data_IF_733709934985
#
_entry.id   IF_733709934985
#
_cell.length_a   1.000
_cell.length_b   1.000
_cell.length_c   1.000
_cell.angle_alpha   90.00
_cell.angle_beta   90.00
_cell.angle_gamma   90.00
#
_symmetry.space_group_name_H-M   'P 1'
#
loop_
_entity.id
_entity.type
_entity.pdbx_description
1 polymer ?
#
# COMPACT_ATOMS: atom_id res chain seq x y z
N UNK A 1 -17.43 76.57 16.01
CA UNK A 1 -16.34 76.05 17.37
C UNK A 1 -17.70 75.89 18.03
N UNK A 2 -18.19 74.72 18.76
CA UNK A 2 -17.13 73.89 18.90
C UNK A 2 -17.81 72.07 18.66
N UNK A 3 -17.65 70.95 18.14
CA UNK A 3 -18.33 69.72 18.28
C UNK A 3 -18.36 69.34 19.31
N UNK A 4 -20.15 68.62 19.46
CA UNK A 4 -20.51 67.61 20.26
C UNK A 4 -20.15 65.89 19.90
N UNK A 5 -19.04 65.48 20.34
CA UNK A 5 -19.02 64.16 19.94
C UNK A 5 -19.88 63.00 20.36
N UNK A 6 -20.51 62.11 19.81
CA UNK A 6 -21.38 61.32 19.94
C UNK A 6 -20.70 59.94 20.54
N UNK A 7 -20.48 59.43 21.50
CA UNK A 7 -19.64 58.76 22.21
C UNK A 7 -20.75 57.62 22.16
N UNK A 8 -20.37 56.52 21.20
CA UNK A 8 -21.10 55.53 20.38
C UNK A 8 -20.84 54.06 21.30
N UNK A 9 -21.80 53.81 22.03
CA UNK A 9 -21.40 52.59 23.14
C UNK A 9 -21.64 51.33 22.24
N UNK A 10 -20.57 50.77 21.90
CA UNK A 10 -20.59 49.10 20.99
C UNK A 10 -20.97 47.93 22.10
N UNK A 11 -21.89 48.21 22.09
CA UNK A 11 -22.60 46.48 22.51
C UNK A 11 -21.79 45.58 21.79
N UNK A 12 -20.67 45.05 22.55
CA UNK A 12 -20.03 44.07 22.43
C UNK A 12 -20.79 42.38 22.68
N UNK A 13 -21.42 42.57 21.55
CA UNK A 13 -21.89 40.51 21.74
C UNK A 13 -21.34 39.47 22.11
N UNK A 14 -20.77 39.32 23.62
CA UNK A 14 -20.29 38.09 24.36
C UNK A 14 -21.00 37.01 23.75
N UNK A 15 -20.41 36.31 22.50
CA UNK A 15 -20.79 35.12 22.04
C UNK A 15 -20.33 34.47 23.47
N UNK A 16 -21.37 33.28 23.53
CA UNK A 16 -21.33 32.64 24.62
C UNK A 16 -21.09 31.36 24.00
N UNK A 17 -19.96 30.72 24.53
CA UNK A 17 -19.03 29.33 23.88
C UNK A 17 -20.30 28.22 24.18
N UNK A 18 -20.95 27.41 23.19
CA UNK A 18 -21.71 26.29 23.63
C UNK A 18 -21.08 25.74 24.72
N UNK A 19 -21.84 25.09 25.71
CA UNK A 19 -21.26 24.53 26.57
C UNK A 19 -21.72 22.75 26.00
N UNK A 20 -21.21 21.65 26.59
CA UNK A 20 -20.96 20.56 26.39
C UNK A 20 -21.52 19.96 27.58
N UNK A 21 -21.94 18.70 27.81
CA UNK A 21 -21.89 17.88 29.02
C UNK A 21 -21.54 16.44 28.93
N UNK A 22 -20.83 15.64 29.39
CA UNK A 22 -20.21 14.31 28.96
C UNK A 22 -20.01 13.49 30.46
N UNK A 23 -20.05 12.20 30.06
CA UNK A 23 -19.51 11.43 31.61
C UNK A 23 -18.80 10.74 31.33
N UNK A 24 -17.73 10.94 32.31
CA UNK A 24 -16.75 10.02 31.85
C UNK A 24 -16.47 8.69 31.45
N UNK A 25 -15.87 8.15 30.08
CA UNK A 25 -16.33 6.87 29.83
C UNK A 25 -16.93 7.44 28.19
N UNK A 26 -17.92 8.26 28.25
CA UNK A 26 -18.54 8.74 27.16
C UNK A 26 -17.68 9.82 26.29
N UNK A 27 -18.28 9.45 24.54
CA UNK A 27 -17.47 10.33 23.70
C UNK A 27 -18.40 11.07 22.60
N UNK A 28 -18.22 11.65 22.57
CA UNK A 28 -18.74 12.67 21.64
C UNK A 28 -18.22 13.53 20.41
N UNK A 29 -18.54 14.33 19.27
CA UNK A 29 -18.14 14.53 17.92
C UNK A 29 -18.29 16.11 17.84
N UNK A 30 -17.53 17.20 17.95
CA UNK A 30 -17.44 18.45 17.40
C UNK A 30 -17.09 18.59 16.05
N UNK A 31 -18.01 19.54 15.58
CA UNK A 31 -17.21 20.18 13.92
C UNK A 31 -16.96 20.99 14.21
N UNK A 32 -15.32 21.48 13.95
CA UNK A 32 -14.34 22.20 14.14
C UNK A 32 -14.15 22.87 12.34
N UNK A 33 -13.54 24.30 12.48
CA UNK A 33 -13.01 24.94 11.01
C UNK A 33 -12.08 23.69 10.48
N UNK A 34 -12.18 23.79 9.13
CA UNK A 34 -11.18 22.99 8.43
C UNK A 34 -9.47 24.28 8.68
N UNK A 35 -8.40 23.18 9.07
CA UNK A 35 -7.22 24.10 9.12
C UNK A 35 -6.79 24.65 10.60
N UNK A 36 -8.18 23.98 11.48
CA UNK A 36 -7.63 24.60 12.90
C UNK A 36 -6.75 24.09 13.80
N UNK A 37 -6.00 25.07 14.61
CA UNK A 37 -5.24 25.06 15.50
C UNK A 37 -5.94 24.55 16.90
N UNK A 38 -5.70 23.54 17.52
CA UNK A 38 -6.47 23.35 18.70
C UNK A 38 -5.93 23.22 20.02
N UNK A 39 -6.28 23.94 20.67
CA UNK A 39 -5.41 24.11 22.61
C UNK A 39 -7.05 23.14 23.13
N UNK A 40 -6.61 22.87 24.14
CA UNK A 40 -7.42 21.99 24.80
C UNK A 40 -6.33 22.09 26.84
N UNK A 41 -7.08 23.15 27.49
CA UNK A 41 -7.31 23.19 29.46
C UNK A 41 -8.49 22.79 29.87
N UNK A 42 -8.11 21.69 31.06
CA UNK A 42 -6.79 21.07 31.27
C UNK A 42 -6.76 19.57 30.31
N UNK A 43 -5.69 19.29 29.58
CA UNK A 43 -5.03 18.78 29.13
C UNK A 43 -5.03 16.62 29.65
N UNK A 44 -6.22 16.50 31.00
CA UNK A 44 -5.64 15.57 31.36
C UNK A 44 -7.53 14.61 31.63
N UNK A 45 -8.44 15.62 31.26
CA UNK A 45 -10.05 15.48 31.11
C UNK A 45 -10.56 15.15 30.39
N UNK A 46 -10.42 15.19 29.02
CA UNK A 46 -10.38 14.50 27.77
C UNK A 46 -9.39 14.48 26.91
N UNK A 47 -9.42 13.28 26.12
CA UNK A 47 -8.75 12.78 25.27
C UNK A 47 -9.39 13.30 23.90
N UNK A 48 -8.38 13.44 22.13
CA UNK A 48 -9.07 13.98 20.98
C UNK A 48 -8.56 13.14 20.28
N UNK A 49 -9.54 12.97 19.11
CA UNK A 49 -9.13 12.11 17.91
C UNK A 49 -9.61 12.88 17.32
N UNK A 50 -8.71 12.75 15.97
CA UNK A 50 -9.00 13.14 14.97
C UNK A 50 -10.37 12.13 14.08
N UNK A 51 -11.39 13.16 13.92
CA UNK A 51 -12.55 11.95 13.23
C UNK A 51 -12.38 12.46 11.83
N UNK A 52 -11.83 12.75 11.24
CA UNK A 52 -12.11 13.52 9.58
C UNK A 52 -12.74 14.68 9.36
N UNK A 53 -12.65 14.83 8.23
CA UNK A 53 -13.36 16.06 7.43
C UNK A 53 -13.52 17.02 8.52
N UNK A 54 -12.61 17.25 9.38
CA UNK A 54 -13.24 18.73 10.18
C UNK A 54 -13.98 18.46 11.56
N UNK A 55 -13.99 16.82 11.82
CA UNK A 55 -13.99 16.71 12.95
C UNK A 55 -13.51 16.10 13.99
N UNK A 56 -13.73 16.51 15.33
CA UNK A 56 -12.74 15.92 16.71
C UNK A 56 -14.02 14.88 17.13
N UNK A 57 -13.27 13.64 18.00
CA UNK A 57 -14.00 13.10 18.61
C UNK A 57 -13.20 13.42 20.28
N UNK A 58 -14.60 13.93 20.89
CA UNK A 58 -13.85 13.88 21.94
C UNK A 58 -14.55 12.67 23.13
N UNK A 59 -13.27 12.18 24.07
CA UNK A 59 -13.30 10.96 25.31
C UNK A 59 -12.86 11.87 26.53
N UNK A 60 -13.97 11.42 27.22
CA UNK A 60 -14.02 11.80 28.63
C UNK A 60 -13.17 11.00 29.61
N UNK A 61 -12.13 11.12 29.64
CA UNK A 61 -11.48 10.57 30.64
C UNK A 61 -11.38 10.45 32.35
N UNK A 62 -12.17 11.99 32.53
CA UNK A 62 -12.13 12.28 34.23
C UNK A 62 -13.20 13.24 34.32
N UNK A 63 -13.33 13.63 35.45
CA UNK A 63 -14.37 14.53 35.92
C UNK A 63 -13.95 15.79 36.01
N UNK A 64 -14.53 16.81 35.77
CA UNK A 64 -14.15 18.64 35.68
C UNK A 64 -14.19 19.15 34.11
N UNK A 65 -14.29 20.34 34.48
CA UNK A 65 -14.56 21.04 33.10
C UNK A 65 -13.43 21.60 32.02
N UNK A 66 -13.25 21.38 30.98
CA UNK A 66 -12.25 21.83 29.60
C UNK A 66 -12.58 22.72 29.06
N UNK A 67 -11.83 24.07 29.03
CA UNK A 67 -11.74 24.80 27.82
C UNK A 67 -11.25 24.00 26.03
N UNK A 68 -12.11 23.87 25.34
CA UNK A 68 -11.15 23.67 23.87
C UNK A 68 -11.53 24.98 23.58
N UNK A 69 -10.56 25.32 22.30
CA UNK A 69 -10.74 26.19 21.58
C UNK A 69 -9.65 25.51 20.35
N UNK A 70 -10.72 26.03 18.89
CA UNK A 70 -10.66 25.91 17.21
C UNK A 70 -10.06 26.99 17.26
N UNK A 71 -8.95 27.39 16.77
CA UNK A 71 -8.22 29.03 16.11
C UNK A 71 -7.93 28.15 14.53
N UNK A 72 -8.28 29.53 13.64
CA UNK A 72 -8.32 29.23 12.20
C UNK A 72 -8.08 30.59 11.64
N UNK A 73 -7.95 30.56 9.99
CA UNK A 73 -7.99 32.15 9.59
C UNK A 73 -9.02 32.38 9.39
N UNK A 74 -10.01 31.84 9.39
CA UNK A 74 -11.46 32.24 9.27
C UNK A 74 -11.93 32.51 10.61
N UNK A 75 -11.70 32.39 11.69
CA UNK A 75 -11.57 32.83 13.27
C UNK A 75 -11.26 32.00 14.27
N UNK A 76 -11.39 31.94 15.28
CA UNK A 76 -11.18 31.13 16.65
C UNK A 76 -13.01 31.16 17.20
N UNK A 77 -13.39 29.48 17.89
CA UNK A 77 -14.20 28.84 18.28
C UNK A 77 -13.85 28.32 19.30
N UNK A 78 -14.93 28.29 20.33
CA UNK A 78 -14.57 27.66 21.63
C UNK A 78 -15.82 26.94 22.39
N UNK A 79 -15.23 25.61 23.11
CA UNK A 79 -16.85 25.02 23.93
C UNK A 79 -16.07 24.90 25.28
N UNK A 80 -17.32 25.12 25.79
CA UNK A 80 -16.90 24.61 27.77
C UNK A 80 -17.62 23.06 27.47
N UNK A 81 -16.77 22.06 28.05
CA UNK A 81 -17.30 20.70 28.58
C UNK A 81 -16.75 20.50 29.08
N UNK A 82 -18.38 20.27 30.25
CA UNK A 82 -18.25 19.86 31.56
C UNK A 82 -18.37 18.55 31.65
N UNK A 83 -17.48 17.47 32.49
CA UNK A 83 -17.42 16.34 32.55
C UNK A 83 -17.81 16.07 33.43
N UNK A 84 -18.87 15.38 33.98
CA UNK A 84 -19.38 14.65 34.69
C UNK A 84 -19.01 13.82 35.95
N UNK A 85 -18.28 13.44 36.80
CA UNK A 85 -17.84 12.50 37.54
C UNK A 85 -18.89 11.50 38.25
N UNK A 86 -18.55 10.08 38.17
CA UNK A 86 -19.29 8.86 37.87
C UNK A 86 -19.86 8.75 39.31
N UNK A 87 -19.66 10.02 40.32
CA UNK A 87 -19.67 9.60 41.98
C UNK A 87 -20.93 10.84 42.64
N UNK A 88 -21.38 11.69 41.52
CA UNK A 88 -22.06 12.60 41.78
C UNK A 88 -23.98 11.77 41.15
N UNK A 89 -23.67 10.89 40.62
CA UNK A 89 -24.67 9.68 40.65
C UNK A 89 -24.78 8.51 41.50
N UNK A 90 -26.08 8.54 42.42
CA UNK A 90 -25.80 7.67 43.65
C UNK A 90 -25.17 6.19 43.18
N UNK A 91 -24.49 5.54 44.29
CA UNK A 91 -23.87 4.07 44.19
C UNK A 91 -24.08 3.21 43.17
N UNK A 92 -24.72 2.85 42.20
CA UNK A 92 -25.32 2.16 41.49
C UNK A 92 -25.39 1.08 40.99
N UNK A 93 -24.27 0.82 40.96
CA UNK A 93 -23.27 -1.10 41.63
C UNK A 93 -23.55 -1.65 42.78
N UNK A 94 -24.22 -0.65 43.94
CA UNK A 94 -24.54 -1.47 45.39
C UNK A 94 -25.87 -1.36 45.25
N UNK A 95 -26.48 -1.11 43.54
CA UNK A 95 -27.78 -2.08 43.82
C UNK A 95 -27.63 -3.47 43.58
N UNK A 96 -28.51 -4.29 44.05
CA UNK A 96 -28.15 -6.06 44.07
C UNK A 96 -28.47 -6.28 43.16
N UNK A 97 -29.92 -5.70 43.00
CA UNK A 97 -30.13 -5.86 41.21
C UNK A 97 -29.46 -5.89 39.87
N UNK A 98 -28.31 -5.29 39.74
CA UNK A 98 -27.11 -4.87 38.87
C UNK A 98 -26.05 -5.87 38.91
N UNK A 99 -25.80 -5.99 40.70
CA UNK A 99 -24.30 -6.44 41.14
C UNK A 99 -24.80 -8.22 41.03
N UNK A 100 -26.04 -8.61 41.36
CA UNK A 100 -26.32 -10.03 40.78
C UNK A 100 -25.89 -10.43 39.44
N UNK A 101 -27.06 -9.97 38.17
CA UNK A 101 -26.83 -9.66 37.16
C UNK A 101 -25.87 -9.81 36.68
N UNK A 102 -24.63 -9.03 36.29
CA UNK A 102 -23.14 -9.08 35.96
C UNK A 102 -22.39 -9.92 36.75
N UNK A 103 -22.78 -9.92 37.94
CA UNK A 103 -20.99 -10.13 39.20
C UNK A 103 -21.44 -11.82 39.55
N UNK A 104 -22.05 -12.40 38.82
CA UNK A 104 -22.73 -13.95 38.96
C UNK A 104 -22.81 -14.78 38.26
N UNK A 105 -21.91 -14.06 37.09
CA UNK A 105 -21.98 -14.98 35.73
C UNK A 105 -20.61 -15.39 35.87
N UNK A 106 -20.48 -16.75 35.41
CA UNK A 106 -18.91 -17.34 35.66
C UNK A 106 -17.97 -16.91 34.49
N UNK A 107 -16.72 -16.61 35.02
CA UNK A 107 -16.21 -15.81 33.87
C UNK A 107 -15.57 -14.24 33.89
N UNK A 108 -16.77 -13.94 34.71
CA UNK A 108 -16.79 -12.47 35.05
C UNK A 108 -16.45 -11.56 36.25
N UNK A 109 -15.89 -10.66 36.31
CA UNK A 109 -15.17 -10.17 37.20
C UNK A 109 -15.84 -8.14 37.07
N UNK A 110 -16.09 -7.83 38.45
CA UNK A 110 -16.96 -6.50 38.40
C UNK A 110 -15.74 -5.90 39.81
N UNK A 111 -15.11 -4.85 39.04
CA UNK A 111 -14.56 -3.71 40.27
C UNK A 111 -15.19 -2.74 40.36
N UNK A 112 -16.30 -3.05 41.57
CA UNK A 112 -17.26 -1.71 42.02
C UNK A 112 -16.42 -0.30 42.26
N UNK A 113 -15.29 -0.47 42.84
CA UNK A 113 -14.98 0.80 42.67
C UNK A 113 -14.67 1.80 41.43
N UNK A 114 -13.90 1.52 40.63
CA UNK A 114 -13.18 1.87 39.46
C UNK A 114 -14.25 1.63 38.37
N UNK A 115 -15.76 0.97 38.80
CA UNK A 115 -16.56 0.86 38.12
C UNK A 115 -16.88 0.13 36.55
N UNK A 116 -15.71 -0.68 37.12
CA UNK A 116 -15.87 -1.90 35.71
C UNK A 116 -16.29 -3.13 35.56
N UNK A 117 -16.11 -3.72 34.25
CA UNK A 117 -16.96 -5.03 34.49
C UNK A 117 -15.83 -5.68 33.57
N UNK A 118 -15.61 -6.89 33.75
CA UNK A 118 -14.13 -7.62 33.03
C UNK A 118 -14.36 -9.11 32.90
N UNK A 119 -13.61 -9.59 32.16
CA UNK A 119 -13.55 -11.19 32.05
C UNK A 119 -14.09 -11.90 31.02
N UNK A 120 -14.18 -12.94 30.53
CA UNK A 120 -14.37 -13.93 29.63
C UNK A 120 -15.57 -14.57 29.96
N UNK A 121 -16.58 -14.22 28.38
CA UNK A 121 -18.20 -15.28 28.54
C UNK A 121 -17.99 -16.23 27.61
N UNK A 122 -18.78 -17.51 28.15
CA UNK A 122 -18.81 -18.69 27.10
C UNK A 122 -20.61 -18.29 26.59
N UNK A 123 -21.06 -17.43 26.76
CA UNK A 123 -22.55 -16.57 26.51
C UNK A 123 -22.85 -15.57 25.92
N UNK A 124 -22.65 -15.81 24.77
CA UNK A 124 -23.04 -14.74 23.94
C UNK A 124 -24.44 -13.64 23.75
N UNK A 125 -25.72 -14.20 24.37
CA UNK A 125 -26.58 -13.63 24.44
C UNK A 125 -26.41 -13.04 25.96
N UNK A 126 -26.30 -13.44 26.89
CA UNK A 126 -25.68 -13.02 27.99
C UNK A 126 -24.99 -11.66 27.47
N UNK A 127 -23.64 -11.46 26.98
CA UNK A 127 -22.44 -10.90 26.60
C UNK A 127 -23.34 -9.39 25.56
N UNK A 128 -24.25 -9.98 25.00
CA UNK A 128 -24.43 -9.06 24.03
C UNK A 128 -25.55 -8.21 24.59
N UNK A 129 -27.03 -9.02 25.84
CA UNK A 129 -27.91 -8.11 27.10
C UNK A 129 -26.88 -7.10 27.81
N UNK A 130 -26.25 -7.87 28.80
CA UNK A 130 -25.13 -6.94 29.19
C UNK A 130 -24.34 -6.17 28.72
N UNK A 131 -24.22 -5.96 27.56
CA UNK A 131 -22.79 -4.87 27.09
C UNK A 131 -24.10 -3.67 26.54
N UNK A 132 -25.57 -4.16 26.51
CA UNK A 132 -26.21 -3.45 25.80
C UNK A 132 -26.59 -2.89 27.01
N UNK A 133 -26.76 -3.65 27.84
CA UNK A 133 -27.92 -2.43 29.23
C UNK A 133 -26.65 -1.81 30.33
N UNK A 134 -25.68 -2.02 30.19
CA UNK A 134 -24.68 -1.08 30.62
C UNK A 134 -24.80 -0.02 29.88
N UNK A 135 -24.30 0.03 27.94
CA UNK A 135 -24.42 1.67 27.27
C UNK A 135 -25.95 1.95 27.41
N UNK A 136 -26.94 1.66 27.56
CA UNK A 136 -27.92 2.35 27.60
C UNK A 136 -28.83 2.73 29.07
N UNK A 137 -27.97 2.45 29.70
CA UNK A 137 -28.65 2.29 31.47
C UNK A 137 -27.49 3.14 32.38
N UNK A 138 -26.02 2.45 32.56
CA UNK A 138 -25.24 2.58 32.97
C UNK A 138 -23.90 2.65 32.50
N UNK A 139 -23.00 3.96 32.80
CA UNK A 139 -21.61 4.63 32.25
C UNK A 139 -20.44 3.17 32.69
N UNK A 140 -20.50 2.10 32.56
CA UNK A 140 -19.51 1.21 32.75
C UNK A 140 -17.89 1.46 32.18
N UNK A 141 -17.24 0.82 32.30
CA UNK A 141 -16.49 0.44 31.53
C UNK A 141 -16.26 -0.86 31.35
N UNK A 142 -16.42 -1.37 29.99
CA UNK A 142 -16.51 -2.36 29.40
C UNK A 142 -15.50 -3.33 29.17
N UNK A 143 -15.16 -4.33 29.59
CA UNK A 143 -13.66 -5.18 29.28
C UNK A 143 -14.03 -6.44 29.16
N UNK A 144 -15.15 -6.63 29.20
CA UNK A 144 -15.61 -8.07 28.77
C UNK A 144 -15.37 -8.83 27.37
N UNK A 145 -14.57 -9.76 27.21
CA UNK A 145 -15.02 -10.41 25.71
C UNK A 145 -15.38 -11.84 25.99
N UNK A 146 -15.84 -11.90 24.72
CA UNK A 146 -16.13 -13.34 24.82
C UNK A 146 -15.08 -14.57 24.60
N UNK A 147 -15.71 -15.96 25.29
CA UNK A 147 -14.28 -16.88 24.66
C UNK A 147 -14.31 -17.25 23.23
N UNK A 148 -12.91 -18.06 23.01
CA UNK A 148 -12.98 -19.05 22.00
C UNK A 148 -13.65 -20.11 21.64
N UNK A 149 -14.44 -20.75 22.48
CA UNK A 149 -15.56 -21.81 22.51
C UNK A 149 -16.97 -20.81 22.13
N UNK A 150 -17.47 -19.78 23.11
CA UNK A 150 -18.55 -18.84 22.48
C UNK A 150 -18.08 -18.34 21.39
N UNK A 151 -17.26 -17.63 20.44
CA UNK A 151 -16.72 -17.19 19.07
C UNK A 151 -17.08 -18.57 18.10
N UNK A 152 -16.45 -19.61 18.38
CA UNK A 152 -16.48 -21.75 17.78
C UNK A 152 -17.99 -21.15 17.54
N UNK A 153 -18.78 -21.15 18.82
CA UNK A 153 -20.59 -21.56 18.37
C UNK A 153 -21.00 -20.37 18.16
N UNK A 154 -20.73 -19.17 17.85
CA UNK A 154 -21.23 -17.88 17.46
C UNK A 154 -21.24 -18.31 15.57
N UNK A 155 -19.88 -18.34 15.62
CA UNK A 155 -19.34 -18.97 14.08
C UNK A 155 -20.42 -20.40 13.55
N UNK A 156 -20.73 -21.13 14.14
CA UNK A 156 -21.47 -22.21 13.80
C UNK A 156 -23.16 -21.98 13.66
N UNK A 157 -23.63 -20.91 14.50
CA UNK A 157 -25.03 -20.60 14.63
C UNK A 157 -25.59 -19.26 13.71
N UNK A 158 -24.93 -18.76 13.45
CA UNK A 158 -24.47 -17.37 12.37
C UNK A 158 -24.63 -18.23 10.64
N UNK A 159 -23.80 -19.05 10.51
CA UNK A 159 -23.63 -19.87 9.31
C UNK A 159 -24.70 -19.68 8.45
N UNK A 160 -26.29 -20.48 9.07
CA UNK A 160 -26.63 -20.85 8.49
C UNK A 160 -27.67 -19.55 8.34
N UNK A 161 -27.73 -18.46 8.61
CA UNK A 161 -27.94 -17.14 8.14
C UNK A 161 -27.47 -16.22 6.98
N UNK A 162 -26.55 -16.05 7.20
CA UNK A 162 -25.50 -15.96 6.32
C UNK A 162 -24.59 -16.31 5.04
N UNK A 163 -25.52 -17.55 5.04
CA UNK A 163 -25.30 -18.43 3.83
C UNK A 163 -23.53 -18.58 3.75
N UNK A 164 -23.68 -18.37 2.44
CA UNK A 164 -22.75 -18.10 1.61
C UNK A 164 -21.09 -16.66 1.60
N UNK A 165 -21.62 -15.76 2.84
CA UNK A 165 -20.78 -14.55 3.08
C UNK A 165 -19.66 -15.13 3.99
N UNK A 166 -18.64 -14.21 3.82
CA UNK A 166 -17.37 -14.37 4.51
C UNK A 166 -17.53 -13.24 5.76
N UNK A 167 -17.58 -14.17 6.93
CA UNK A 167 -17.58 -13.65 8.29
C UNK A 167 -16.72 -14.01 9.84
N UNK A 168 -16.41 -13.56 10.73
CA UNK A 168 -15.57 -13.43 11.83
C UNK A 168 -16.63 -12.90 12.67
N UNK A 169 -16.36 -13.37 14.15
CA UNK A 169 -16.56 -12.97 15.33
C UNK A 169 -15.44 -12.59 16.09
N UNK A 170 -15.34 -11.25 16.71
CA UNK A 170 -14.05 -11.01 17.43
C UNK A 170 -14.29 -11.10 19.07
N UNK A 171 -12.99 -10.96 19.59
CA UNK A 171 -13.17 -11.56 20.64
C UNK A 171 -13.85 -10.38 21.73
N UNK A 172 -14.52 -8.85 21.28
CA UNK A 172 -15.16 -8.05 21.64
C UNK A 172 -16.32 -8.42 21.35
N UNK A 173 -16.98 -9.13 20.62
CA UNK A 173 -18.04 -10.27 20.35
C UNK A 173 -18.91 -9.02 19.04
N UNK A 174 -18.14 -8.64 17.84
CA UNK A 174 -18.92 -7.93 17.01
C UNK A 174 -18.37 -8.87 15.58
N UNK A 175 -19.61 -9.08 14.91
CA UNK A 175 -19.91 -9.77 13.67
C UNK A 175 -19.02 -8.75 12.77
N UNK A 176 -18.41 -9.13 12.01
CA UNK A 176 -17.18 -8.44 10.73
C UNK A 176 -17.64 -9.41 9.47
N UNK A 177 -18.53 -8.86 8.73
CA UNK A 177 -19.20 -9.46 7.30
C UNK A 177 -17.94 -9.14 6.29
N UNK A 178 -17.26 -9.71 5.19
CA UNK A 178 -16.31 -9.40 4.52
C UNK A 178 -17.41 -9.43 3.15
N UNK A 179 -17.13 -8.40 2.69
CA UNK A 179 -18.14 -7.90 0.63
C UNK A 179 -17.15 -6.94 0.02
N UNK A 180 -17.25 -7.23 -0.60
CA UNK A 180 -17.14 -6.30 -1.90
C UNK A 180 -17.51 -4.69 -2.26
N UNK A 181 -18.88 -4.71 -1.28
CA UNK A 181 -19.55 -3.68 -1.09
C UNK A 181 -20.32 -2.94 -2.78
N UNK A 182 -20.19 -3.42 -3.52
CA UNK A 182 -20.85 -3.00 -4.89
C UNK A 182 -22.26 -3.36 -4.83
N UNK A 183 -23.51 -2.88 -5.71
CA UNK A 183 -24.75 -2.58 -5.50
C UNK A 183 -25.22 -3.91 -5.98
N UNK A 184 -24.72 -5.20 -6.25
CA UNK A 184 -25.06 -6.58 -6.41
C UNK A 184 -24.70 -6.97 -4.31
N UNK A 185 -23.83 -6.73 -4.27
CA UNK A 185 -23.64 -7.34 -3.06
C UNK A 185 -24.34 -6.73 -1.71
N UNK A 186 -24.66 -5.81 -2.08
CA UNK A 186 -25.81 -4.61 -0.94
C UNK A 186 -26.80 -5.09 -0.85
N UNK A 187 -27.64 -6.14 -1.76
CA UNK A 187 -28.96 -6.20 -1.02
C UNK A 187 -28.85 -7.71 -0.01
N UNK A 188 -27.81 -8.31 -0.58
CA UNK A 188 -27.34 -9.71 -0.28
C UNK A 188 -27.55 -9.24 1.48
N UNK A 189 -26.37 -8.43 1.69
CA UNK A 189 -25.88 -7.67 3.01
C UNK A 189 -26.93 -7.02 3.36
N UNK A 190 -27.69 -6.30 3.28
CA UNK A 190 -28.91 -5.25 3.63
C UNK A 190 -29.91 -6.51 4.47
N UNK A 191 -29.90 -7.38 3.89
CA UNK A 191 -31.00 -8.19 4.43
C UNK A 191 -30.00 -9.49 5.23
N UNK A 192 -28.59 -9.40 5.12
CA UNK A 192 -27.95 -10.38 6.31
C UNK A 192 -27.59 -9.68 7.49
N UNK A 193 -27.93 -8.25 7.41
CA UNK A 193 -27.35 -7.45 8.97
C UNK A 193 -29.28 -7.62 9.10
N UNK A 194 -30.48 -7.46 8.56
CA UNK A 194 -31.70 -7.77 9.51
C UNK A 194 -31.51 -8.68 9.55
N UNK A 195 -31.65 -9.87 8.84
CA UNK A 195 -31.38 -11.32 9.76
C UNK A 195 -30.70 -11.21 11.27
N UNK A 196 -29.78 -11.01 11.03
CA UNK A 196 -28.85 -10.65 12.37
C UNK A 196 -29.55 -9.88 13.64
N UNK A 197 -30.04 -8.49 13.17
CA UNK A 197 -30.33 -8.48 14.35
C UNK A 197 -31.79 -8.73 14.67
N UNK A 198 -32.83 -9.43 14.01
CA UNK A 198 -34.19 -10.31 14.27
C UNK A 198 -33.47 -11.07 15.19
N UNK A 199 -32.67 -12.12 14.52
CA UNK A 199 -32.53 -13.73 15.40
C UNK A 199 -31.91 -13.38 16.86
N UNK A 200 -30.66 -12.33 16.46
CA UNK A 200 -29.95 -12.22 18.05
C UNK A 200 -29.38 -11.26 18.56
N UNK A 201 -30.33 -10.36 17.68
CA UNK A 201 -30.22 -8.53 18.06
C UNK A 201 -28.73 -8.19 17.89
N UNK A 202 -28.13 -8.77 17.40
CA UNK A 202 -26.53 -8.19 16.91
C UNK A 202 -26.62 -6.96 15.80
N UNK A 203 -25.23 -5.93 16.58
CA UNK A 203 -24.95 -5.22 15.13
C UNK A 203 -23.45 -5.83 14.86
N UNK A 204 -23.89 -5.99 13.51
CA UNK A 204 -22.78 -6.48 12.72
C UNK A 204 -22.08 -5.74 11.96
N UNK A 205 -20.99 -5.24 11.59
CA UNK A 205 -20.12 -4.38 10.42
C UNK A 205 -19.83 -4.98 9.06
N UNK A 206 -20.30 -4.14 8.27
CA UNK A 206 -19.41 -4.68 7.08
C UNK A 206 -17.86 -3.93 6.45
N UNK A 207 -17.08 -5.05 6.45
CA UNK A 207 -15.46 -5.07 6.19
C UNK A 207 -15.28 -5.12 4.85
N UNK A 208 -15.24 -3.65 4.30
CA UNK A 208 -15.74 -3.39 2.63
C UNK A 208 -14.04 -4.05 1.60
N UNK A 209 -14.03 -5.36 1.09
CA UNK A 209 -12.76 -5.24 0.38
C UNK A 209 -12.67 -5.21 -0.41
N UNK A 210 -10.95 -4.59 -1.31
CA UNK A 210 -10.79 -4.05 -2.76
C UNK A 210 -10.85 -5.28 -3.12
N UNK A 211 -11.75 -5.30 -4.75
CA UNK A 211 -11.25 -6.67 -5.59
C UNK A 211 -9.99 -6.42 -6.16
N UNK A 212 -8.62 -7.35 -6.04
CA UNK A 212 -8.03 -7.24 -6.46
C UNK A 212 -8.01 -7.77 -7.86
N UNK A 213 -7.41 -6.95 -9.09
CA UNK A 213 -7.15 -7.24 -10.14
C UNK A 213 -6.73 -8.53 -10.78
N UNK A 214 -7.99 -8.94 -11.66
CA UNK A 214 -7.69 -10.37 -12.18
C UNK A 214 -6.35 -10.31 -13.07
N UNK A 215 -5.99 -9.47 -13.36
CA UNK A 215 -5.32 -8.98 -14.69
C UNK A 215 -3.94 -7.47 -14.07
N UNK A 216 -2.89 -7.63 -14.22
CA UNK A 216 -2.51 -6.50 -14.07
C UNK A 216 -1.32 -6.66 -15.64
N UNK A 217 -1.48 -4.61 -15.63
CA UNK A 217 -0.42 -4.45 -16.97
C UNK A 217 1.16 -4.36 -16.13
N UNK A 218 2.15 -5.03 -17.14
CA UNK A 218 3.58 -5.08 -16.65
C UNK A 218 4.11 -4.35 -17.48
N UNK A 219 4.29 -2.96 -18.06
CA UNK A 219 5.47 -2.16 -18.40
C UNK A 219 6.96 -2.45 -18.36
N UNK A 220 6.88 -3.13 -19.66
CA UNK A 220 9.14 -3.65 -19.46
C UNK A 220 9.81 -2.37 -19.78
N UNK A 221 11.13 -1.94 -19.74
CA UNK A 221 11.61 -0.92 -20.47
C UNK A 221 13.14 -1.73 -20.55
N UNK A 222 13.87 -2.28 -21.71
CA UNK A 222 15.26 -2.37 -21.41
C UNK A 222 16.21 -1.92 -22.06
N UNK A 223 16.55 -1.08 -21.30
CA UNK A 223 17.84 0.29 -22.01
C UNK A 223 18.95 -0.49 -21.83
N UNK A 224 19.97 -0.40 -22.53
CA UNK A 224 21.54 -0.58 -22.68
C UNK A 224 22.30 0.50 -23.20
N UNK A 225 23.66 0.02 -22.76
CA UNK A 225 24.62 1.28 -22.55
C UNK A 225 26.18 0.73 -23.00
N UNK A 226 27.35 1.51 -23.87
CA UNK A 226 28.34 1.09 -23.92
C UNK A 226 29.06 2.63 -23.25
N UNK A 227 30.94 2.23 -23.16
CA UNK A 227 31.47 3.28 -23.15
C UNK A 227 33.22 2.46 -23.82
N UNK A 228 33.93 2.84 -24.76
CA UNK A 228 34.67 2.79 -25.66
C UNK A 228 34.77 2.63 -27.30
N UNK A 229 35.92 2.84 -27.62
CA UNK A 229 36.27 3.46 -29.30
C UNK A 229 36.37 2.18 -29.96
N UNK A 230 36.35 0.82 -29.88
CA UNK A 230 37.47 -0.61 -30.47
C UNK A 230 36.53 -1.15 -30.85
N UNK A 231 36.71 -1.74 -32.25
CA UNK A 231 35.12 -2.39 -32.90
C UNK A 231 35.47 -3.92 -32.56
N UNK A 232 34.66 -3.84 -31.50
CA UNK A 232 33.96 -5.00 -30.69
C UNK A 232 32.36 -5.21 -31.33
N UNK A 233 32.03 -6.48 -31.78
CA UNK A 233 31.30 -7.05 -32.48
C UNK A 233 29.57 -6.71 -31.28
N UNK A 234 29.81 -5.64 -30.18
CA UNK A 234 28.60 -5.87 -29.22
C UNK A 234 28.23 -4.33 -29.17
N UNK A 235 26.76 -4.05 -30.03
CA UNK A 235 26.23 -3.18 -29.78
C UNK A 235 26.55 -1.48 -28.89
N UNK A 236 25.11 -0.68 -28.94
CA UNK A 236 24.78 0.02 -27.37
C UNK A 236 25.91 1.23 -26.72
N UNK A 237 25.27 2.08 -26.35
CA UNK A 237 26.27 3.64 -25.88
C UNK A 237 24.97 3.85 -24.90
N UNK A 238 25.21 4.66 -23.46
CA UNK A 238 26.49 5.53 -23.07
C UNK A 238 25.47 5.82 -21.68
N UNK A 239 26.38 5.88 -20.55
CA UNK A 239 25.83 6.57 -19.07
C UNK A 239 24.84 6.42 -18.17
N UNK A 240 24.96 6.66 -16.92
CA UNK A 240 23.60 6.40 -15.86
C UNK A 240 23.04 6.99 -16.14
N UNK A 241 21.58 6.59 -15.67
CA UNK A 241 20.30 7.29 -15.64
C UNK A 241 19.23 6.92 -14.08
N UNK A 242 19.45 7.92 -13.94
CA UNK A 242 18.16 8.69 -12.80
C UNK A 242 17.03 8.26 -12.94
N UNK A 243 15.90 7.72 -12.65
CA UNK A 243 14.34 7.51 -13.01
C UNK A 243 13.78 8.63 -12.21
N UNK A 244 13.15 9.59 -12.87
CA UNK A 244 11.87 10.57 -12.53
C UNK A 244 10.77 9.55 -12.23
N UNK A 245 10.32 9.02 -11.29
CA UNK A 245 9.12 9.19 -10.31
C UNK A 245 7.80 9.16 -10.74
N UNK A 246 7.77 10.44 -11.20
CA UNK A 246 6.75 10.89 -11.38
C UNK A 246 6.37 11.14 -13.30
N UNK A 247 7.07 10.86 -14.40
CA UNK A 247 7.40 11.09 -15.69
C UNK A 247 6.72 9.70 -16.60
N UNK A 248 6.10 9.56 -17.24
CA UNK A 248 4.88 9.08 -17.78
C UNK A 248 6.04 8.27 -18.68
N UNK A 249 6.05 7.26 -18.97
CA UNK A 249 7.25 6.32 -19.57
C UNK A 249 7.37 6.71 -21.06
N UNK A 250 6.53 6.69 -21.71
CA UNK A 250 6.57 7.50 -23.19
C UNK A 250 7.74 8.85 -23.09
N UNK A 251 7.14 9.34 -22.32
CA UNK A 251 7.90 10.97 -22.37
C UNK A 251 9.24 10.84 -21.36
N UNK A 252 9.19 9.77 -20.77
CA UNK A 252 10.77 9.70 -20.12
C UNK A 252 11.89 8.77 -21.65
N UNK A 253 11.54 7.87 -22.25
CA UNK A 253 11.67 6.93 -23.38
C UNK A 253 11.93 8.39 -24.57
N UNK A 254 11.36 9.18 -24.43
CA UNK A 254 11.81 10.06 -25.69
C UNK A 254 12.76 10.73 -25.18
N UNK A 255 13.27 11.27 -24.14
CA UNK A 255 13.86 11.94 -23.44
C UNK A 255 15.57 11.33 -23.68
N UNK A 256 15.26 10.02 -23.10
CA UNK A 256 16.45 9.12 -23.34
C UNK A 256 16.91 9.18 -24.49
N UNK A 257 15.72 8.70 -25.72
CA UNK A 257 15.94 8.73 -27.35
C UNK A 257 16.49 10.13 -27.79
N UNK A 258 15.65 11.24 -27.58
CA UNK A 258 16.52 12.37 -28.10
C UNK A 258 17.66 13.10 -28.20
N UNK A 259 18.23 12.41 -26.84
CA UNK A 259 20.01 12.49 -26.35
C UNK A 259 20.61 12.19 -27.17
N UNK A 260 20.21 11.05 -27.98
CA UNK A 260 20.80 9.86 -28.43
C UNK A 260 22.37 8.72 -27.67
N UNK A 261 22.56 9.02 -26.42
CA UNK A 261 23.07 8.79 -25.41
C UNK A 261 22.46 7.24 -25.34
N UNK A 262 21.25 7.11 -25.56
CA UNK A 262 20.75 5.18 -25.49
C UNK A 262 20.00 4.82 -26.46
N UNK A 263 20.27 3.53 -26.54
CA UNK A 263 19.52 2.61 -27.28
C UNK A 263 18.50 1.62 -26.63
N UNK A 264 17.00 2.04 -26.59
CA UNK A 264 16.13 0.48 -26.43
C UNK A 264 16.47 -0.63 -26.79
N UNK A 265 16.38 -1.28 -26.17
CA UNK A 265 16.56 -3.16 -26.26
C UNK A 265 14.90 -3.23 -26.87
N UNK A 266 14.10 -3.40 -25.94
CA UNK A 266 12.86 -3.96 -25.83
C UNK A 266 11.84 -3.44 -24.65
N UNK A 267 10.77 -2.25 -25.22
CA UNK A 267 10.04 -2.10 -24.86
C UNK A 267 8.86 -2.97 -24.70
N UNK A 268 8.66 -4.02 -24.06
CA UNK A 268 7.19 -4.65 -24.31
C UNK A 268 5.91 -4.50 -23.19
N UNK A 269 4.72 -4.30 -23.37
CA UNK A 269 3.73 -4.20 -21.81
C UNK A 269 3.07 -5.47 -22.23
N UNK A 270 2.96 -5.98 -21.07
CA UNK A 270 2.70 -7.39 -20.86
C UNK A 270 1.34 -7.46 -20.29
N UNK A 271 0.14 -8.63 -20.20
CA UNK A 271 -1.03 -8.55 -19.12
C UNK A 271 -0.43 -9.60 -18.86
N UNK A 272 -0.90 -9.84 -17.23
CA UNK A 272 -0.27 -10.87 -16.30
C UNK A 272 -1.36 -10.94 -14.98
N UNK A 273 -2.00 -12.17 -15.06
CA UNK A 273 -3.06 -12.90 -14.04
C UNK A 273 -1.36 -12.91 -12.75
N UNK A 274 -2.70 -13.28 -11.59
CA UNK A 274 -1.66 -13.75 -10.25
C UNK A 274 -1.64 -15.20 -10.73
N UNK A 275 0.11 -15.52 -10.26
CA UNK A 275 0.67 -17.06 -10.37
C UNK A 275 0.78 -16.80 -11.90
N UNK A 276 0.03 -16.14 -12.91
CA UNK A 276 0.45 -16.18 -14.12
C UNK A 276 2.01 -15.70 -14.97
N UNK A 277 2.13 -16.69 -15.94
CA UNK A 277 3.40 -16.63 -16.36
C UNK A 277 3.12 -15.84 -17.85
N UNK A 278 4.14 -14.98 -18.35
CA UNK A 278 4.40 -14.01 -19.42
C UNK A 278 5.50 -14.74 -20.14
N UNK A 279 5.60 -14.76 -21.43
CA UNK A 279 7.07 -15.11 -22.12
C UNK A 279 6.74 -14.29 -23.84
N UNK A 280 7.68 -13.59 -23.85
CA UNK A 280 8.26 -12.52 -25.30
C UNK A 280 9.56 -13.41 -25.71
N UNK A 281 9.16 -13.54 -26.64
CA UNK A 281 10.77 -13.79 -27.91
C UNK A 281 10.59 -12.70 -28.98
N UNK A 282 11.43 -12.51 -29.16
CA UNK A 282 11.61 -11.57 -30.41
C UNK A 282 13.21 -11.82 -31.16
N UNK A 283 13.18 -12.15 -32.73
CA UNK A 283 14.55 -12.63 -32.97
C UNK A 283 14.39 -12.74 -34.24
N UNK A 284 15.31 -14.05 -34.38
CA UNK A 284 15.59 -15.07 -35.54
C UNK A 284 16.05 -16.56 -35.45
N UNK A 285 15.89 -17.15 -35.77
CA UNK A 285 16.35 -18.55 -35.78
C UNK A 285 17.87 -18.70 -36.93
N UNK A 286 19.17 -19.51 -36.08
CA UNK A 286 20.14 -19.36 -37.06
C UNK A 286 20.47 -21.14 -36.54
N UNK A 287 20.92 -21.35 -38.19
CA UNK A 287 21.78 -22.79 -38.51
C UNK A 287 22.65 -23.09 -37.76
N UNK A 288 22.99 -23.46 -37.20
CA UNK A 288 24.49 -24.46 -36.58
C UNK A 288 24.62 -26.23 -36.87
N UNK A 289 25.86 -26.07 -36.72
CA UNK A 289 26.06 -27.46 -37.49
C UNK A 289 27.16 -28.20 -36.42
N UNK A 290 26.60 -29.30 -35.48
CA UNK A 290 27.02 -30.20 -34.90
C UNK A 290 27.73 -31.41 -35.38
N UNK A 291 28.78 -31.43 -35.20
CA UNK A 291 29.46 -32.72 -35.03
C UNK A 291 29.33 -34.07 -34.29
N UNK A 292 28.53 -35.19 -34.80
CA UNK A 292 28.64 -36.00 -33.64
C UNK A 292 28.75 -37.47 -34.26
N UNK A 293 29.81 -38.11 -33.69
CA UNK A 293 30.32 -39.68 -34.32
C UNK A 293 30.23 -39.57 -36.00
N UNK A 294 31.10 -38.61 -36.74
CA UNK A 294 30.83 -38.85 -38.37
C UNK A 294 29.51 -38.64 -39.19
N UNK A 295 28.36 -38.11 -38.07
CA UNK A 295 27.29 -37.37 -38.74
C UNK A 295 27.50 -35.63 -38.22
N UNK A 296 27.23 -35.03 -39.63
CA UNK A 296 26.69 -33.70 -38.83
C UNK A 296 25.38 -33.40 -39.13
N UNK A 297 25.04 -33.11 -38.05
CA UNK A 297 23.65 -32.76 -37.63
C UNK A 297 23.23 -31.17 -37.83
N UNK A 298 21.97 -30.94 -38.47
CA UNK A 298 21.79 -29.41 -38.29
C UNK A 298 20.98 -28.56 -36.99
N UNK A 299 21.39 -28.40 -36.19
CA UNK A 299 21.09 -27.80 -35.16
C UNK A 299 20.46 -26.12 -35.31
N UNK A 300 18.79 -25.73 -35.03
CA UNK A 300 18.19 -24.54 -35.12
C UNK A 300 19.15 -23.82 -33.77
N UNK A 301 19.61 -22.99 -33.60
CA UNK A 301 19.07 -21.62 -32.90
C UNK A 301 18.91 -20.24 -32.78
N UNK A 302 17.61 -19.91 -31.88
CA UNK A 302 17.20 -19.05 -31.85
C UNK A 302 18.11 -17.91 -31.58
N UNK A 303 18.48 -16.83 -31.66
CA UNK A 303 19.13 -15.49 -31.61
C UNK A 303 18.73 -14.01 -31.41
N UNK A 304 18.77 -13.82 -30.16
CA UNK A 304 17.54 -12.26 -30.08
C UNK A 304 17.12 -12.13 -28.67
N UNK A 305 15.83 -11.25 -28.55
CA UNK A 305 15.67 -10.77 -26.72
C UNK A 305 14.51 -12.31 -26.38
N UNK A 306 14.34 -12.87 -25.27
CA UNK A 306 13.92 -13.32 -24.66
C UNK A 306 13.42 -12.92 -23.29
N UNK A 307 12.31 -12.63 -23.18
CA UNK A 307 12.05 -12.30 -21.14
C UNK A 307 10.93 -13.53 -20.89
N UNK A 308 10.97 -14.33 -19.87
CA UNK A 308 10.30 -15.14 -18.93
C UNK A 308 9.51 -14.26 -17.89
N UNK A 309 8.39 -14.21 -17.66
CA UNK A 309 8.26 -13.12 -16.60
C UNK A 309 6.82 -13.67 -16.02
N UNK A 310 6.84 -13.77 -14.33
CA UNK A 310 5.96 -14.81 -13.36
C UNK A 310 5.83 -13.54 -12.60
N UNK A 311 4.46 -13.18 -12.04
CA UNK A 311 3.58 -12.12 -11.10
C UNK A 311 3.73 -13.17 -10.07
N UNK A 312 4.20 -13.47 -8.93
CA UNK A 312 3.70 -14.56 -7.73
C UNK A 312 2.92 -14.07 -6.89
N UNK A 313 2.66 -13.11 -6.03
CA UNK A 313 2.34 -12.36 -5.26
C UNK A 313 1.97 -10.42 -5.39
N UNK A 314 1.32 -10.17 -4.42
CA UNK A 314 0.98 -8.84 -4.81
C UNK A 314 0.28 -8.70 -3.21
N UNK A 315 1.19 -7.66 -2.12
CA UNK A 315 1.04 -7.38 -1.16
C UNK A 315 1.46 -6.22 -0.33
N UNK A 316 0.34 -4.99 0.31
CA UNK A 316 0.43 -4.33 0.61
C UNK A 316 1.23 -3.16 -0.51
N UNK A 317 1.47 -3.30 -1.63
CA UNK A 317 1.24 -2.16 -2.91
C UNK A 317 2.44 -2.61 -2.86
N UNK A 318 3.14 -3.96 -3.12
CA UNK A 318 4.62 -4.68 -3.17
C UNK A 318 4.35 -5.66 -4.17
N UNK A 319 4.72 -5.68 -5.45
CA UNK A 319 4.29 -7.42 -5.84
C UNK A 319 5.74 -7.76 -6.06
N UNK A 320 5.72 -9.28 -6.25
CA UNK A 320 6.59 -9.99 -6.04
C UNK A 320 6.84 -10.34 -7.75
N UNK A 321 7.98 -10.12 -8.21
CA UNK A 321 7.87 -10.86 -9.81
C UNK A 321 9.41 -11.55 -9.80
N UNK A 322 8.60 -12.98 -10.57
CA UNK A 322 10.26 -13.82 -11.11
C UNK A 322 10.49 -12.97 -12.57
N UNK A 323 11.75 -13.03 -12.63
CA UNK A 323 11.77 -12.63 -13.93
C UNK A 323 12.97 -13.32 -14.68
N UNK A 324 13.08 -13.67 -16.32
CA UNK A 324 14.11 -14.04 -16.42
C UNK A 324 14.40 -13.84 -17.68
N UNK A 325 15.63 -13.14 -18.47
CA UNK A 325 16.06 -12.55 -19.63
C UNK A 325 17.15 -13.02 -20.01
N UNK A 326 16.85 -13.38 -21.40
CA UNK A 326 18.13 -13.69 -22.48
C UNK A 326 18.12 -12.75 -23.33
N UNK A 327 19.26 -12.14 -24.09
CA UNK A 327 19.83 -11.39 -25.39
C UNK A 327 21.23 -12.11 -25.80
N UNK A 328 20.95 -12.49 -27.28
CA UNK A 328 21.64 -13.24 -28.16
C UNK A 328 21.53 -13.12 -29.32
N UNK A 329 23.24 -12.64 -29.92
CA UNK A 329 23.38 -12.28 -31.34
C UNK A 329 24.29 -13.04 -31.59
N UNK A 330 24.26 -13.33 -33.53
CA UNK A 330 25.58 -14.50 -33.68
C UNK A 330 26.83 -13.16 -33.92
N UNK A 331 27.92 -14.00 -33.77
CA UNK A 331 29.10 -12.67 -34.52
C UNK A 331 29.33 -13.13 -35.83
N UNK A 332 29.66 -12.22 -36.46
CA UNK A 332 29.76 -12.00 -37.66
C UNK A 332 31.41 -13.00 -38.71
N UNK A 333 30.99 -13.38 -39.37
CA UNK A 333 31.97 -14.35 -39.82
C UNK A 333 32.45 -15.40 -38.49
N UNK A 334 31.88 -15.82 -37.71
CA UNK A 334 32.04 -16.33 -36.81
C UNK A 334 30.72 -17.96 -36.90
N UNK A 335 31.06 -18.96 -36.48
CA UNK A 335 30.16 -20.19 -36.19
C UNK A 335 29.77 -19.94 -34.50
N UNK A 336 29.76 -18.75 -34.30
CA UNK A 336 29.61 -18.44 -32.46
C UNK A 336 27.84 -17.55 -31.60
N UNK A 337 27.68 -17.54 -31.29
CA UNK A 337 26.67 -16.54 -30.82
C UNK A 337 26.90 -16.21 -29.13
N UNK A 338 27.01 -14.51 -28.93
CA UNK A 338 26.88 -14.59 -27.96
C UNK A 338 25.52 -14.09 -27.19
N UNK A 339 25.80 -14.39 -25.40
CA UNK A 339 24.38 -14.62 -25.15
C UNK A 339 24.67 -14.10 -23.68
N UNK A 340 23.99 -12.81 -23.21
CA UNK A 340 23.58 -12.77 -21.87
C UNK A 340 22.57 -13.03 -21.61
N UNK A 341 22.40 -13.52 -20.26
CA UNK A 341 21.16 -13.56 -19.29
C UNK A 341 21.21 -13.76 -17.98
N UNK A 342 19.81 -13.31 -17.45
CA UNK A 342 19.57 -12.48 -15.63
C UNK A 342 18.57 -13.06 -15.56
N UNK A 343 18.54 -13.74 -14.40
CA UNK A 343 17.67 -14.37 -13.63
C UNK A 343 17.38 -13.77 -12.07
N UNK A 344 15.73 -12.84 -11.72
CA UNK A 344 16.12 -12.77 -11.00
C UNK A 344 14.69 -12.64 -10.13
N UNK A 345 14.38 -12.80 -8.51
CA UNK A 345 13.36 -12.68 -8.18
C UNK A 345 13.10 -11.77 -7.13
N UNK A 346 12.24 -10.35 -7.57
CA UNK A 346 12.25 -8.86 -6.63
C UNK A 346 10.89 -8.53 -6.16
N UNK A 347 10.88 -7.73 -5.31
CA UNK A 347 9.79 -7.13 -5.10
C UNK A 347 9.54 -5.53 -5.81
N UNK A 348 8.97 -5.30 -6.14
CA UNK A 348 8.80 -3.91 -6.55
C UNK A 348 7.33 -2.94 -6.66
N UNK A 349 7.91 -2.12 -6.03
CA UNK A 349 6.23 -1.40 -5.76
C UNK A 349 5.22 -1.08 -7.02
N UNK A 350 4.00 -1.00 -6.68
CA UNK A 350 2.91 -0.97 -7.80
C UNK A 350 2.69 0.42 -8.37
N UNK A 351 2.55 0.80 -9.44
CA UNK A 351 2.43 2.14 -10.29
C UNK A 351 4.04 2.37 -10.62
N UNK A 352 5.41 2.56 -9.94
CA UNK A 352 6.42 3.10 -9.91
C UNK A 352 7.06 2.43 -10.96
N UNK A 353 7.89 2.82 -11.70
CA UNK A 353 8.96 2.69 -12.38
C UNK A 353 10.46 2.04 -11.70
N UNK A 354 10.56 0.33 -11.26
CA UNK A 354 11.63 -0.10 -10.72
C UNK A 354 12.69 -0.23 -11.49
N UNK A 355 13.76 -0.15 -11.36
CA UNK A 355 15.36 -0.75 -11.87
C UNK A 355 15.21 -2.85 -11.19
N UNK A 356 14.92 -3.61 -11.45
CA UNK A 356 15.01 -4.45 -11.39
C UNK A 356 16.27 -5.15 -11.55
N UNK A 357 17.36 -5.05 -12.47
CA UNK A 357 18.26 -5.52 -13.20
C UNK A 357 19.19 -4.96 -13.95
N UNK A 358 20.51 -5.75 -13.98
CA UNK A 358 21.88 -4.32 -14.29
C UNK A 358 23.01 -5.73 -14.63
N UNK A 359 23.07 -6.03 -15.69
CA UNK A 359 24.17 -6.38 -16.02
C UNK A 359 25.17 -5.62 -16.76
N UNK A 360 26.72 -6.09 -16.61
CA UNK A 360 27.70 -5.31 -16.74
C UNK A 360 28.83 -5.62 -17.23
N UNK A 361 29.74 -6.03 -18.59
CA UNK A 361 30.87 -5.90 -19.18
C UNK A 361 31.76 -4.69 -19.42
N UNK A 362 32.90 -5.53 -19.29
CA UNK A 362 34.42 -4.43 -19.66
C UNK A 362 35.27 -5.78 -19.93
N UNK A 363 35.59 -5.23 -20.95
CA UNK A 363 37.24 -5.27 -21.98
C UNK A 363 38.32 -4.32 -21.96
N UNK A 364 39.37 -4.98 -20.99
CA UNK A 364 40.33 -3.84 -21.18
C UNK A 364 41.59 -4.58 -21.48
N UNK A 365 42.52 -4.11 -22.85
CA UNK A 365 43.18 -4.28 -23.24
C UNK A 365 44.32 -3.50 -23.71
N UNK A 366 45.78 -3.71 -23.54
CA UNK A 366 46.45 -2.52 -24.61
C UNK A 366 47.40 -3.41 -25.33
N UNK A 367 47.94 -3.06 -26.35
CA UNK A 367 48.72 -4.15 -27.18
C UNK A 367 49.97 -2.98 -28.10
N UNK A 368 51.07 -3.30 -27.66
CA UNK A 368 52.10 -2.25 -28.20
C UNK A 368 52.76 -3.34 -29.35
N UNK A 369 52.52 -2.87 -30.94
CA UNK A 369 52.91 -3.16 -31.40
C UNK A 369 53.82 -2.02 -32.28
N UNK A 370 55.27 -2.72 -32.25
CA UNK A 370 56.84 -1.93 -32.41
C UNK A 370 57.63 -2.69 -33.03
N UNK A 371 58.03 -2.09 -34.09
CA UNK A 371 59.28 -2.75 -35.10
C UNK A 371 60.46 -2.67 -33.81
N UNK A 372 60.77 -4.08 -33.76
CA UNK A 372 62.41 -4.48 -33.24
C UNK A 372 63.36 -3.34 -33.70
N UNK A 373 64.30 -3.03 -32.69
CA UNK A 373 65.79 -2.17 -33.04
C UNK A 373 65.35 -0.63 -33.31
N UNK A 374 64.46 -0.74 -34.05
CA UNK A 374 63.83 1.13 -34.29
C UNK A 374 63.06 1.59 -33.35
N UNK A 375 62.22 1.18 -32.53
CA UNK A 375 61.48 1.03 -31.22
C UNK A 375 62.28 2.01 -30.18
N UNK A 376 63.36 1.63 -29.91
CA UNK A 376 64.66 1.52 -28.77
C UNK A 376 65.57 2.89 -29.64
N UNK A 377 65.50 3.51 -30.15
CA UNK A 377 66.27 5.21 -30.81
C UNK A 377 65.46 6.24 -29.84
N UNK A 378 66.15 6.35 -29.23
CA UNK A 378 65.45 7.85 -28.31
C UNK A 378 65.70 9.07 -29.21
N UNK A 379 64.18 9.58 -28.46
CA UNK A 379 63.41 10.63 -29.82
C UNK A 379 62.78 10.31 -30.93
N UNK A 380 63.60 9.14 -31.61
CA UNK A 380 62.93 8.85 -32.96
C UNK A 380 62.10 7.51 -32.61
N UNK A 381 62.38 6.48 -31.68
CA UNK A 381 61.33 5.20 -31.17
C UNK A 381 60.13 5.17 -31.10
N UNK A 382 59.64 6.36 -30.69
CA UNK A 382 58.10 6.65 -31.04
C UNK A 382 57.32 6.69 -32.26
N UNK A 383 58.27 7.03 -32.90
CA UNK A 383 57.31 7.09 -34.56
C UNK A 383 57.19 5.60 -34.94
N UNK A 384 57.95 4.11 -34.46
CA UNK A 384 58.03 2.81 -34.55
C UNK A 384 57.23 1.98 -33.59
N UNK A 385 56.58 3.00 -32.85
CA UNK A 385 55.34 1.49 -31.64
C UNK A 385 54.39 2.64 -32.01
N UNK A 386 53.12 1.36 -32.31
CA UNK A 386 51.71 1.98 -31.96
C UNK A 386 51.22 1.38 -31.18
N UNK A 387 50.44 2.08 -29.90
CA UNK A 387 49.80 1.86 -28.88
C UNK A 387 48.60 1.14 -28.92
N UNK A 388 47.56 0.49 -28.84
CA UNK A 388 46.15 0.57 -28.88
C UNK A 388 46.23 0.26 -27.89
N UNK A 389 45.20 1.35 -27.40
CA UNK A 389 44.48 0.79 -25.88
C UNK A 389 42.69 1.06 -26.25
N UNK A 390 42.45 -0.08 -26.05
CA UNK A 390 40.85 -0.84 -26.26
C UNK A 390 40.15 -0.88 -24.37
N UNK A 391 39.47 -0.09 -24.31
CA UNK A 391 38.71 0.55 -23.01
C UNK A 391 37.48 0.18 -23.56
N UNK A 392 36.57 -1.00 -23.72
CA UNK A 392 34.95 -1.13 -23.80
C UNK A 392 34.08 -1.71 -22.91
N UNK A 393 33.34 -0.83 -22.13
CA UNK A 393 32.77 -1.07 -21.04
C UNK A 393 31.47 -1.58 -21.84
N UNK A 394 30.25 -2.13 -21.35
CA UNK A 394 28.58 -1.91 -21.77
C UNK A 394 27.90 -2.45 -20.14
N UNK A 395 26.92 -2.04 -20.41
CA UNK A 395 25.69 -2.33 -19.47
C UNK A 395 24.37 -2.61 -20.04
N UNK A 396 23.66 -3.37 -19.34
CA UNK A 396 21.95 -3.80 -20.01
C UNK A 396 21.31 -3.45 -18.19
N UNK A 397 20.19 -2.46 -18.34
CA UNK A 397 19.35 -1.87 -17.28
C UNK A 397 17.64 -2.37 -18.23
N UNK A 398 17.50 -2.95 -16.34
CA UNK A 398 16.07 -3.55 -16.75
C UNK A 398 15.08 -2.67 -15.85
N UNK A 399 13.84 -2.37 -16.18
CA UNK A 399 13.07 -1.69 -15.54
C UNK A 399 11.51 -2.07 -15.79
N UNK A 400 11.02 -2.49 -14.56
CA UNK A 400 9.80 -2.88 -14.40
C UNK A 400 8.98 -1.81 -13.95
N UNK A 401 7.19 -2.18 -14.18
CA UNK A 401 6.36 -1.13 -13.42
C UNK A 401 5.28 -1.76 -13.73
N UNK A 402 4.61 -2.51 -13.07
CA UNK A 402 2.94 -3.17 -12.81
C UNK A 402 2.24 -2.14 -12.44
N UNK A 403 1.29 -2.36 -13.40
CA UNK A 403 -0.58 -1.61 -12.47
C UNK A 403 -1.47 -2.43 -12.90
N UNK A 404 -2.58 -2.48 -11.82
CA UNK A 404 -3.54 -2.64 -12.37
C UNK A 404 -4.10 -2.67 -13.54
N UNK A 405 -4.80 -3.57 -14.48
CA UNK A 405 -5.67 -3.62 -16.11
C UNK A 405 -6.75 -2.67 -15.43
N UNK A 406 -6.76 -1.40 -15.99
CA UNK A 406 -8.14 -0.87 -15.96
C UNK A 406 -8.83 -1.48 -16.69
N UNK A 407 -10.37 -2.08 -16.08
CA UNK A 407 -11.28 -2.25 -17.10
C UNK A 407 -12.24 -0.74 -17.27
N UNK A 408 -11.55 -0.27 -18.27
CA UNK A 408 -12.42 0.79 -19.22
C UNK A 408 -13.54 0.14 -19.82
N UNK A 409 -15.23 0.61 -19.20
CA UNK A 409 -16.01 -0.01 -19.54
C UNK A 409 -16.10 0.48 -20.61
N UNK A 410 -16.20 -0.86 -21.57
CA UNK A 410 -16.63 -1.07 -23.30
C UNK A 410 -17.19 0.19 -23.71
N UNK A 411 -17.12 1.24 -24.22
CA UNK A 411 -17.62 2.61 -24.33
C UNK A 411 -18.35 2.09 -26.13
N UNK A 412 -19.66 2.11 -26.32
CA UNK A 412 -20.48 1.78 -27.28
C UNK A 412 -19.71 2.13 -28.62
N UNK A 413 -18.66 1.34 -29.23
CA UNK A 413 -18.71 1.38 -30.84
C UNK A 413 -19.86 0.62 -31.55
N UNK A 414 -20.44 1.82 -31.69
CA UNK A 414 -21.86 1.33 -32.41
C UNK A 414 -21.72 1.95 -33.86
N UNK A 415 -21.03 1.11 -34.75
CA UNK A 415 -21.27 1.75 -36.38
C UNK A 415 -22.80 0.86 -36.80
#
# INVERSE_FOLDING_TARGET
>A
MSSFILSLLLLTSGMASPKIYMEAGESETIDIPSESSVEVNPKKILEIEAAGKGKLRLIAIKSGVVLIKASSPQGEKSWLVEVLGRDQQSDWLLRSEWQSYFCSKDGIHCDLENKVISGESDDLEWFYEARQTCKKKMPCSWQVVISEAARTKALRDIKPILGGLSFDVTADGQVLIDSYCDDADKKVMDKALANLNESFKILAQIRCLERAPDVYLLDVLVVAERKGSGEISNPLQWERIEVPSKQPLHAFIAELSQNSRLRVVAQPELSLSMGGTAMLRDGQEIQTHAIQKDTEEILWKTSGFRLDLKLIEIKAGLARIQMKMNLSQPQAGLRTIDASEFQTEVWIPSHALQRVGRMQATLEGQEENRIPWLSAIPLLGALFRWESVTDSKSQIDIFLRIRPASIEPLENQAD
#
